data_IF_050325408462
#
_entry.id   IF_050325408462
#
_cell.length_a   1.000
_cell.length_b   1.000
_cell.length_c   1.000
_cell.angle_alpha   90.00
_cell.angle_beta   90.00
_cell.angle_gamma   90.00
#
_symmetry.space_group_name_H-M   'P 1'
#
loop_
_entity.id
_entity.type
_entity.pdbx_description
1 polymer ?
#
# COMPACT_ATOMS: atom_id res chain seq x y z
N UNK A 1 4.83 1.88 20.24
CA UNK A 1 3.71 1.26 20.09
C UNK A 1 4.21 0.24 18.94
N UNK A 2 3.49 -1.24 18.70
CA UNK A 2 3.86 -1.95 18.10
C UNK A 2 2.89 -1.74 16.90
N UNK A 3 3.39 -1.24 15.81
CA UNK A 3 2.22 -1.17 14.19
C UNK A 3 1.87 -2.23 13.94
N UNK A 4 0.61 -2.51 13.53
CA UNK A 4 -0.17 -4.00 12.95
C UNK A 4 -0.15 -3.74 11.90
N UNK A 5 -0.27 -4.90 11.12
CA UNK A 5 -0.65 -4.90 9.66
C UNK A 5 -2.04 -4.61 9.19
N UNK A 6 -2.57 -3.56 8.81
CA UNK A 6 -3.38 -3.19 8.48
C UNK A 6 -4.11 -3.85 7.34
N UNK A 7 -3.39 -4.28 6.19
CA UNK A 7 -4.00 -5.54 5.00
C UNK A 7 -2.86 -5.86 4.50
N UNK A 8 -3.15 -7.18 3.60
CA UNK A 8 -2.23 -8.18 2.65
C UNK A 8 -3.49 -8.10 1.76
N UNK A 9 -2.55 -8.13 0.39
CA UNK A 9 -2.50 -8.62 -0.94
C UNK A 9 -1.39 -9.26 -1.79
N UNK A 10 -2.03 -10.47 -2.72
CA UNK A 10 -1.37 -10.98 -3.40
C UNK A 10 -1.19 -10.23 -4.88
N UNK A 11 -0.10 -10.12 -5.18
CA UNK A 11 -0.30 -9.37 -7.24
C UNK A 11 0.09 -10.89 -8.18
N UNK A 12 -0.32 -10.53 -8.87
CA UNK A 12 -0.06 -11.63 -10.12
C UNK A 12 1.37 -11.67 -10.64
N UNK A 13 2.05 -10.82 -10.12
CA UNK A 13 3.89 -11.11 -9.94
C UNK A 13 4.35 -11.75 -9.10
N UNK A 14 3.98 -13.04 -8.19
CA UNK A 14 4.19 -13.43 -7.32
C UNK A 14 5.07 -12.64 -6.24
N UNK A 15 4.10 -11.69 -5.86
CA UNK A 15 4.56 -10.78 -4.71
C UNK A 15 3.43 -10.11 -3.68
N UNK A 16 3.77 -10.29 -2.96
CA UNK A 16 2.89 -9.94 -1.34
C UNK A 16 3.35 -8.50 -1.20
N UNK A 17 1.98 -8.12 -1.11
CA UNK A 17 2.19 -6.40 -0.34
C UNK A 17 1.52 -6.38 0.92
N UNK A 18 2.24 -5.71 1.83
CA UNK A 18 1.03 -5.72 2.86
C UNK A 18 1.34 -3.67 3.21
N UNK A 19 0.12 -3.28 4.19
CA UNK A 19 0.12 -2.08 4.55
C UNK A 19 0.06 -2.21 6.01
N UNK A 20 0.79 -1.24 6.40
CA UNK A 20 1.03 -1.16 8.01
C UNK A 20 0.30 0.23 8.67
N UNK A 21 -0.52 -0.26 9.61
CA UNK A 21 -1.02 1.07 10.80
C UNK A 21 -0.42 2.22 10.47
N UNK A 22 0.56 2.72 9.99
CA UNK A 22 1.47 4.22 10.26
C UNK A 22 1.40 4.27 8.48
N UNK A 23 0.59 3.59 7.34
CA UNK A 23 1.02 3.88 6.01
C UNK A 23 1.85 3.35 5.47
N UNK A 24 3.35 2.96 5.86
CA UNK A 24 4.05 1.85 5.50
C UNK A 24 3.81 0.72 4.45
N UNK A 25 4.25 0.91 3.19
CA UNK A 25 4.02 -0.28 1.99
C UNK A 25 5.00 -1.27 1.89
N UNK A 26 5.13 -2.61 2.47
CA UNK A 26 6.11 -3.01 2.54
C UNK A 26 5.76 -4.21 0.76
N UNK A 27 6.69 -5.11 0.51
CA UNK A 27 6.50 -5.73 -0.38
C UNK A 27 7.02 -7.21 0.07
N UNK A 28 6.98 -8.15 -0.45
CA UNK A 28 8.24 -9.47 0.00
C UNK A 28 7.76 -10.64 -1.41
N UNK A 29 8.74 -12.04 -1.46
CA UNK A 29 8.28 -12.37 -2.54
C UNK A 29 7.51 -13.61 -1.72
N UNK A 30 6.59 -14.36 -3.06
CA UNK A 30 5.66 -14.96 -2.42
C UNK A 30 6.09 -16.31 -2.23
N UNK A 31 7.37 -16.75 -2.22
CA UNK A 31 8.48 -17.84 -2.06
C UNK A 31 9.33 -17.63 -0.37
N UNK A 32 9.71 -15.89 -0.66
CA UNK A 32 10.78 -15.40 0.53
C UNK A 32 9.68 -15.01 1.57
N UNK A 33 8.60 -14.91 2.20
CA UNK A 33 7.49 -14.27 3.02
C UNK A 33 8.37 -13.47 4.38
N UNK A 34 9.63 -14.66 4.89
CA UNK A 34 10.72 -13.94 5.63
C UNK A 34 11.45 -12.81 5.32
N UNK A 35 11.44 -12.13 4.20
CA UNK A 35 11.81 -10.91 3.98
C UNK A 35 10.49 -9.83 3.41
N UNK A 36 10.98 -8.90 3.93
CA UNK A 36 10.08 -7.83 3.68
C UNK A 36 10.86 -6.32 3.01
N UNK A 37 10.42 -6.03 2.54
CA UNK A 37 11.24 -4.01 1.67
C UNK A 37 9.90 -3.17 2.13
N UNK A 38 10.57 -2.34 2.65
CA UNK A 38 9.70 -1.34 2.69
C UNK A 38 9.73 -0.59 1.19
N UNK A 39 8.69 -0.25 1.01
CA UNK A 39 9.04 -0.18 -1.03
C UNK A 39 7.79 1.18 -1.20
N UNK A 40 7.10 2.03 0.14
CA UNK A 40 6.15 3.33 0.20
C UNK A 40 6.76 3.59 1.56
N UNK A 41 7.40 4.57 1.76
CA UNK A 41 7.16 5.51 3.10
C UNK A 41 6.11 6.56 2.84
N UNK A 42 5.31 7.07 3.17
CA UNK A 42 4.84 7.97 4.23
C UNK A 42 4.28 8.16 5.10
N UNK A 43 4.18 9.43 6.04
CA UNK A 43 3.37 9.85 6.87
C UNK A 43 1.91 10.02 6.51
N UNK A 44 1.36 8.70 6.28
CA UNK A 44 0.18 8.44 6.01
C UNK A 44 -0.35 8.88 7.44
N UNK A 45 -1.09 9.85 7.95
CA UNK A 45 -1.50 9.86 9.34
C UNK A 45 -1.92 8.28 10.02
N UNK A 46 -1.86 8.25 10.81
CA UNK A 46 -2.30 7.07 11.71
C UNK A 46 -4.19 6.45 11.85
N UNK A 47 -4.83 7.40 11.31
CA UNK A 47 -6.02 7.28 11.31
C UNK A 47 -7.06 7.41 10.24
N UNK A 48 -5.75 7.24 8.74
CA UNK A 48 -6.17 7.46 7.59
C UNK A 48 -7.05 5.94 6.82
N UNK A 49 -6.62 5.04 7.84
CA UNK A 49 -6.61 3.36 7.46
C UNK A 49 -8.02 2.82 8.01
N UNK A 50 -8.94 3.31 8.35
CA UNK A 50 -9.92 3.14 8.91
C UNK A 50 -10.95 2.56 7.94
N UNK A 51 -10.64 2.85 6.39
CA UNK A 51 -11.68 2.73 5.30
C UNK A 51 -10.99 2.37 3.59
N UNK A 52 -9.71 1.80 3.72
CA UNK A 52 -9.14 2.05 2.64
C UNK A 52 -9.54 0.55 2.02
N UNK A 53 -10.23 1.21 0.85
CA UNK A 53 -10.17 -0.12 -0.57
C UNK A 53 -8.70 0.14 -1.49
N UNK A 54 -8.35 -0.94 -1.08
CA UNK A 54 -7.55 -1.35 -2.32
C UNK A 54 -7.48 -1.98 -3.22
N UNK A 55 -7.49 -1.32 -4.73
CA UNK A 55 -7.48 -1.71 -5.87
C UNK A 55 -6.50 -2.15 -6.52
N UNK A 56 -5.96 -2.89 -7.29
CA UNK A 56 -5.16 -3.45 -7.75
C UNK A 56 -5.24 -3.75 -9.25
N UNK A 57 -4.58 -2.53 -10.38
CA UNK A 57 -4.61 -3.08 -11.71
C UNK A 57 -3.50 -2.29 -12.50
N UNK A 58 -3.05 -3.19 -12.85
CA UNK A 58 -1.81 -2.86 -13.81
C UNK A 58 -0.94 -2.05 -13.23
N UNK A 59 -0.40 -2.56 -12.14
CA UNK A 59 0.69 -2.67 -11.12
C UNK A 59 0.60 -1.18 -10.59
N UNK A 60 -0.80 -0.41 -10.54
CA UNK A 60 -1.11 0.91 -9.27
C UNK A 60 -1.81 0.04 -8.22
N UNK A 61 -1.59 0.56 -7.24
CA UNK A 61 -2.34 0.65 -6.21
C UNK A 61 -3.22 2.02 -5.73
N UNK A 62 -4.30 1.45 -5.25
CA UNK A 62 -5.70 2.99 -5.11
C UNK A 62 -5.93 2.95 -3.73
N UNK A 63 -5.73 3.94 -2.87
CA UNK A 63 -6.05 4.08 -1.40
C UNK A 63 -6.81 5.18 -1.70
N UNK A 64 -8.21 5.02 -1.04
CA UNK A 64 -9.42 5.88 -0.96
C UNK A 64 -9.81 6.39 0.18
N UNK A 65 -10.02 7.39 0.59
CA UNK A 65 -10.42 7.87 1.99
C UNK A 65 -10.93 8.91 1.74
N UNK A 66 -12.46 9.34 2.06
CA UNK A 66 -13.18 10.57 1.90
C UNK A 66 -13.07 10.72 0.37
N UNK A 67 -12.41 11.89 0.49
CA UNK A 67 -12.34 12.76 -1.31
C UNK A 67 -11.27 12.40 -1.77
N UNK A 68 -10.45 11.95 -0.85
CA UNK A 68 -9.00 11.78 -1.21
C UNK A 68 -8.38 10.36 -1.69
N UNK A 69 -8.22 10.35 -2.87
CA UNK A 69 -7.71 9.12 -4.11
C UNK A 69 -6.24 9.08 -3.94
N UNK A 70 -5.20 8.16 -3.21
CA UNK A 70 -3.99 8.22 -3.58
C UNK A 70 -3.62 7.21 -4.77
N UNK A 71 -2.22 7.44 -5.25
CA UNK A 71 -2.34 6.15 -6.31
C UNK A 71 -0.49 5.78 -6.04
N UNK A 72 -0.16 4.27 -5.27
CA UNK A 72 1.36 3.78 -5.77
C UNK A 72 1.34 3.45 -6.78
N UNK A 73 2.19 3.78 -8.25
CA UNK A 73 2.63 3.07 -8.91
C UNK A 73 3.89 2.36 -8.81
N UNK A 74 3.80 1.04 -8.93
CA UNK A 74 4.90 -0.31 -8.49
C UNK A 74 5.93 -0.06 -9.36
N UNK A 75 6.03 0.15 -10.62
CA UNK A 75 6.86 0.55 -12.22
C UNK A 75 7.73 1.60 -11.44
N UNK A 76 7.52 2.84 -10.93
CA UNK A 76 8.23 3.77 -10.93
C UNK A 76 7.97 3.58 -9.25
N UNK A 77 7.61 2.95 -7.98
CA UNK A 77 7.80 3.15 -6.83
C UNK A 77 7.51 4.24 -6.61
N UNK A 78 6.71 5.01 -6.76
CA UNK A 78 5.69 6.41 -6.23
C UNK A 78 4.59 6.35 -5.69
N UNK A 79 4.34 7.17 -4.94
CA UNK A 79 3.05 7.68 -4.11
C UNK A 79 2.69 9.12 -5.05
N UNK A 80 1.70 9.53 -5.43
CA UNK A 80 0.82 10.17 -5.78
C UNK A 80 -0.75 10.66 -5.04
N UNK A 81 -0.90 11.64 -5.23
CA UNK A 81 -2.21 12.06 -4.90
C UNK A 81 -2.72 12.36 -6.25
N UNK A 82 -4.25 11.36 -6.32
CA UNK A 82 -5.30 11.82 -7.26
C UNK A 82 -6.66 12.99 -6.86
N UNK A 83 -6.01 14.03 -7.62
CA UNK A 83 -7.46 14.74 -7.61
C UNK A 83 -8.74 14.03 -7.93
N UNK A 84 -9.71 13.86 -7.06
CA UNK A 84 -11.83 13.35 -7.53
C UNK A 84 -12.03 14.50 -8.23
N UNK A 85 -12.03 14.82 -9.50
CA UNK A 85 -12.62 15.69 -10.15
C UNK A 85 -14.24 15.46 -9.21
#
# INVERSE_FOLDING_TARGET
MQERCYKIFISGNDRIYAIEQGGNIYESEINDVLRWNIIGTNNMPSNYLQSVKVRYKNDVYFVQYSDLLWKFDLASKQLSQVKVL
#
